data_IF_164964266758
#
_entry.id   IF_164964266758
#
_cell.length_a   1.000
_cell.length_b   1.000
_cell.length_c   1.000
_cell.angle_alpha   90.00
_cell.angle_beta   90.00
_cell.angle_gamma   90.00
#
_symmetry.space_group_name_H-M   'P 1'
#
loop_
_entity.id
_entity.type
_entity.pdbx_description
1 polymer ?
#
# COMPACT_ATOMS: atom_id res chain seq x y z
N UNK A 1 21.41 -3.18 4.82
CA UNK A 1 22.81 -3.22 5.34
C UNK A 1 23.57 -4.20 4.39
N UNK A 2 24.67 -3.74 3.93
CA UNK A 2 26.12 -4.27 4.20
C UNK A 2 26.42 -5.39 5.08
N UNK A 3 27.12 -6.32 4.91
CA UNK A 3 27.97 -7.40 5.92
C UNK A 3 28.65 -6.49 6.82
N UNK A 4 29.27 -5.16 6.23
CA UNK A 4 30.70 -4.29 7.03
C UNK A 4 29.45 -3.35 8.11
N UNK A 5 28.16 -2.96 7.70
CA UNK A 5 27.26 -2.15 8.41
C UNK A 5 26.86 -3.18 9.55
N UNK A 6 27.08 -4.47 9.77
CA UNK A 6 26.26 -5.55 10.96
C UNK A 6 27.74 -6.06 11.77
N UNK A 7 28.76 -5.15 11.63
CA UNK A 7 30.28 -5.91 12.16
C UNK A 7 29.83 -5.79 13.61
N UNK A 8 29.75 -6.75 14.37
CA UNK A 8 29.62 -6.45 15.90
C UNK A 8 28.34 -5.76 16.68
N UNK A 9 27.06 -6.02 15.74
CA UNK A 9 25.60 -6.05 15.91
C UNK A 9 25.24 -7.65 16.47
N UNK A 10 24.67 -7.61 17.39
CA UNK A 10 24.20 -8.98 17.40
C UNK A 10 22.60 -8.74 17.78
N UNK A 11 22.15 -7.65 17.34
CA UNK A 11 20.93 -7.67 17.30
C UNK A 11 20.29 -5.96 16.47
N UNK A 12 19.70 -6.59 15.76
CA UNK A 12 18.73 -5.25 15.09
C UNK A 12 17.33 -4.88 15.47
N UNK A 13 16.86 -4.08 15.83
CA UNK A 13 15.19 -3.40 16.10
C UNK A 13 14.58 -2.74 15.11
N UNK A 14 13.39 -3.31 14.56
CA UNK A 14 12.72 -2.72 14.03
C UNK A 14 11.42 -1.94 14.70
N UNK A 15 11.43 -0.90 14.56
CA UNK A 15 10.42 0.05 15.07
C UNK A 15 9.95 1.36 14.36
N UNK A 16 8.67 0.83 13.54
CA UNK A 16 8.53 1.52 12.03
C UNK A 16 7.00 1.62 12.32
N UNK A 17 6.37 2.82 11.95
CA UNK A 17 4.93 2.43 12.18
C UNK A 17 4.57 2.86 10.31
N UNK A 18 3.87 1.50 10.48
CA UNK A 18 3.31 1.33 8.89
C UNK A 18 2.11 2.03 7.97
N UNK A 19 1.41 1.87 7.21
CA UNK A 19 -0.20 2.27 6.70
C UNK A 19 -0.85 0.78 6.01
N UNK A 20 -0.50 -0.63 6.31
CA UNK A 20 -1.31 -1.57 5.65
C UNK A 20 -1.21 -1.86 4.45
N UNK A 21 -0.19 -1.33 3.65
CA UNK A 21 -0.35 -1.49 2.22
C UNK A 21 0.70 -2.11 1.68
N UNK A 22 0.34 -3.11 -0.02
CA UNK A 22 1.89 -3.79 -0.17
C UNK A 22 2.98 -2.57 -0.64
N UNK A 23 2.56 -1.42 -1.41
CA UNK A 23 3.28 -0.58 -2.03
C UNK A 23 4.30 0.17 -1.05
N UNK A 24 3.61 0.32 0.38
CA UNK A 24 4.34 1.53 1.23
C UNK A 24 5.54 0.59 1.83
N UNK A 25 6.75 1.03 1.36
CA UNK A 25 8.20 0.18 1.34
C UNK A 25 8.77 0.10 2.99
N UNK A 26 7.86 0.37 3.67
CA UNK A 26 8.10 -0.16 5.01
C UNK A 26 8.71 -1.41 5.25
N UNK A 27 7.58 -2.63 4.69
CA UNK A 27 7.92 -3.83 5.13
C UNK A 27 8.97 -4.17 3.83
N UNK A 28 8.68 -3.78 2.96
CA UNK A 28 10.11 -3.95 2.16
C UNK A 28 11.59 -3.98 2.72
N UNK A 29 11.76 -2.97 2.94
CA UNK A 29 12.90 -2.51 3.82
C UNK A 29 12.98 -3.64 5.43
N UNK A 30 12.19 -3.72 5.56
CA UNK A 30 11.82 -4.65 6.70
C UNK A 30 12.57 -5.81 6.47
N UNK A 31 12.32 -6.82 5.03
CA UNK A 31 12.42 -7.55 4.46
C UNK A 31 13.75 -7.78 4.51
N UNK A 32 14.17 -7.06 3.53
CA UNK A 32 15.66 -6.32 3.41
C UNK A 32 16.69 -6.60 4.78
N UNK A 33 16.48 -6.02 5.47
CA UNK A 33 16.95 -6.00 7.10
C UNK A 33 17.16 -7.62 7.33
N UNK A 34 15.72 -7.95 7.25
CA UNK A 34 15.46 -9.59 7.96
C UNK A 34 16.62 -10.68 6.72
N UNK A 35 16.75 -10.59 5.66
CA UNK A 35 17.38 -11.20 5.00
C UNK A 35 18.83 -10.98 5.58
N UNK A 36 19.01 -9.50 5.45
CA UNK A 36 21.19 -9.33 6.00
C UNK A 36 20.81 -10.00 7.37
N UNK A 37 20.03 -9.64 8.71
CA UNK A 37 20.04 -10.20 9.81
C UNK A 37 20.58 -12.12 9.43
N UNK A 38 19.51 -12.34 9.06
CA UNK A 38 19.42 -14.22 8.28
C UNK A 38 20.93 -14.68 7.89
N UNK A 39 21.41 -14.07 7.13
CA UNK A 39 22.97 -14.52 6.17
C UNK A 39 24.04 -14.08 7.51
N UNK A 40 23.68 -12.87 8.23
CA UNK A 40 24.78 -12.83 9.45
C UNK A 40 24.75 -13.57 10.94
N UNK A 41 23.84 -14.21 10.65
CA UNK A 41 23.49 -14.73 12.09
C UNK A 41 22.91 -14.01 13.07
N UNK A 42 22.24 -12.90 12.64
CA UNK A 42 21.74 -11.70 14.07
C UNK A 42 20.37 -11.71 13.99
N UNK A 43 20.10 -11.45 14.99
CA UNK A 43 18.68 -11.28 16.00
C UNK A 43 18.04 -10.52 15.67
N UNK A 44 16.91 -10.72 14.95
CA UNK A 44 15.51 -9.28 14.30
C UNK A 44 14.58 -9.27 15.34
N UNK A 45 14.42 -8.33 16.11
CA UNK A 45 13.10 -8.00 16.91
C UNK A 45 12.33 -7.14 16.43
N UNK A 46 11.18 -7.14 16.32
CA UNK A 46 9.87 -6.00 15.95
C UNK A 46 9.70 -5.61 16.93
N UNK A 47 9.00 -4.26 17.45
CA UNK A 47 8.13 -3.64 18.03
C UNK A 47 7.16 -3.51 17.04
N UNK A 48 6.23 -4.34 17.42
CA UNK A 48 5.16 -3.89 16.49
C UNK A 48 4.13 -2.75 16.87
N UNK A 49 3.40 -2.43 15.53
CA UNK A 49 2.18 -1.60 15.47
C UNK A 49 1.76 -1.28 15.21
N UNK A 50 0.02 -0.59 15.44
CA UNK A 50 -1.04 -1.07 14.82
C UNK A 50 -0.95 -0.85 13.50
N UNK A 51 -1.84 -1.52 12.76
CA UNK A 51 -2.34 -1.13 11.24
C UNK A 51 -3.11 -0.72 10.98
N UNK A 52 -3.01 0.87 10.74
CA UNK A 52 -4.65 1.59 10.62
C UNK A 52 -5.48 0.93 9.22
N UNK A 53 -5.23 0.21 8.31
CA UNK A 53 -6.22 -0.73 7.22
C UNK A 53 -5.57 -1.83 7.88
N UNK A 54 -5.61 -2.60 9.48
CA UNK A 54 -5.87 -3.59 9.50
C UNK A 54 -7.02 -4.44 9.68
N UNK A 55 -8.06 -3.55 9.32
CA UNK A 55 -9.58 -4.26 9.63
C UNK A 55 -10.20 -4.61 7.94
N UNK A 56 -9.21 -5.09 7.21
CA UNK A 56 -10.13 -5.64 6.07
C UNK A 56 -8.09 -6.41 4.94
N UNK A 57 -8.76 -7.26 4.21
CA UNK A 57 -8.16 -7.74 3.09
C UNK A 57 -8.04 -7.26 1.69
N UNK A 58 -7.96 -6.78 1.06
CA UNK A 58 -8.18 -6.21 -0.36
C UNK A 58 -7.46 -6.04 -1.61
N UNK A 59 -7.14 -6.24 -2.54
CA UNK A 59 -7.40 -5.91 -3.75
C UNK A 59 -6.27 -7.34 -4.95
N UNK A 60 -5.53 -7.29 -5.90
CA UNK A 60 -4.99 -8.31 -7.06
C UNK A 60 -3.76 -8.94 -5.77
N UNK A 61 -3.53 -10.18 -5.51
CA UNK A 61 -2.57 -10.89 -5.12
C UNK A 61 -1.32 -10.37 -5.94
N UNK A 62 -0.23 -10.12 -5.10
CA UNK A 62 1.45 -10.07 -5.78
C UNK A 62 1.63 -11.27 -6.92
N UNK A 63 1.38 -11.03 -8.36
CA UNK A 63 2.34 -11.87 -9.07
C UNK A 63 3.40 -11.56 -9.12
N UNK A 64 4.78 -12.45 -8.92
CA UNK A 64 5.73 -12.18 -8.99
C UNK A 64 6.56 -12.08 -10.12
N UNK A 65 5.82 -12.17 -11.12
CA UNK A 65 6.56 -11.74 -12.73
C UNK A 65 6.59 -10.09 -12.42
N UNK A 66 5.70 -9.65 -11.37
CA UNK A 66 5.68 -7.96 -11.04
C UNK A 66 6.22 -7.66 -9.79
N UNK A 67 7.22 -8.35 -9.33
CA UNK A 67 7.60 -8.26 -7.85
C UNK A 67 8.69 -7.29 -8.40
N UNK A 68 8.60 -6.09 -7.12
CA UNK A 68 9.60 -4.70 -7.30
C UNK A 68 9.89 -4.53 -5.69
N UNK A 69 10.68 -3.45 -5.50
CA UNK A 69 10.23 -2.85 -4.28
C UNK A 69 9.24 -2.44 -3.65
N UNK A 70 8.05 -2.15 -4.50
CA UNK A 70 7.15 -1.55 -3.65
C UNK A 70 6.22 -3.12 -3.74
N UNK A 71 6.61 -4.46 -4.04
CA UNK A 71 5.85 -5.59 -3.84
C UNK A 71 6.69 -6.40 -3.87
N UNK A 72 7.13 -6.98 -2.74
CA UNK A 72 8.30 -8.24 -2.95
C UNK A 72 7.71 -9.60 -3.13
N UNK A 73 6.43 -9.88 -2.37
CA UNK A 73 6.15 -10.85 -2.12
C UNK A 73 4.34 -11.30 -2.21
N UNK A 74 3.84 -12.59 -2.53
CA UNK A 74 2.45 -12.63 -3.11
C UNK A 74 1.32 -12.51 -2.25
N UNK A 75 1.11 -11.08 -1.46
CA UNK A 75 0.26 -10.82 -0.74
C UNK A 75 -0.81 -9.49 -1.42
N UNK A 76 -1.66 -9.65 -1.35
CA UNK A 76 -2.84 -8.26 -1.48
C UNK A 76 -2.20 -7.14 -1.46
N UNK A 77 -2.89 -6.22 -2.09
CA UNK A 77 -2.52 -4.50 -2.03
C UNK A 77 -2.97 -3.96 -0.81
N UNK A 78 -4.00 -4.08 -0.18
CA UNK A 78 -3.76 -4.50 1.63
C UNK A 78 -3.89 -5.78 1.97
N UNK A 79 -2.86 -6.18 3.04
CA UNK A 79 -2.28 -7.30 3.90
C UNK A 79 -3.51 -7.83 5.09
N UNK A 80 -3.64 -6.42 5.61
CA UNK A 80 -4.77 -6.72 6.98
C UNK A 80 -3.90 -7.06 8.04
N UNK A 81 -2.19 -6.89 8.24
CA UNK A 81 -1.20 -7.65 9.02
C UNK A 81 -0.60 -6.12 9.58
N UNK A 82 -0.40 -6.75 10.92
CA UNK A 82 0.37 -5.87 11.57
C UNK A 82 2.48 -5.71 10.80
N UNK A 83 3.26 -5.35 11.23
CA UNK A 83 4.55 -5.65 10.77
C UNK A 83 5.26 -6.59 11.40
N UNK A 84 4.85 -7.16 12.55
CA UNK A 84 5.36 -8.40 13.10
C UNK A 84 4.70 -9.36 12.77
N UNK A 85 3.03 -9.37 12.46
CA UNK A 85 2.40 -10.64 11.90
C UNK A 85 3.09 -10.66 10.06
N UNK A 86 3.41 -9.59 9.53
CA UNK A 86 3.95 -10.00 8.09
C UNK A 86 5.25 -10.08 8.03
N UNK A 87 6.33 -9.96 9.44
CA UNK A 87 7.71 -10.70 9.62
C UNK A 87 7.53 -11.80 10.02
N UNK A 88 6.68 -12.48 10.29
CA UNK A 88 5.93 -14.05 10.50
C UNK A 88 5.73 -14.63 9.66
N UNK A 89 4.79 -14.25 8.85
CA UNK A 89 4.56 -14.65 7.20
C UNK A 89 5.56 -14.79 6.37
N UNK A 90 6.45 -13.40 6.18
CA UNK A 90 7.55 -13.87 5.80
C UNK A 90 8.91 -14.77 5.76
N UNK A 91 8.82 -14.97 7.33
CA UNK A 91 9.83 -16.10 7.89
C UNK A 91 9.64 -17.09 7.43
N UNK A 92 8.04 -17.50 7.93
CA UNK A 92 7.33 -18.59 8.19
C UNK A 92 7.14 -19.27 6.71
N UNK A 93 6.60 -18.13 5.53
CA UNK A 93 6.58 -19.14 4.10
C UNK A 93 7.63 -18.88 3.45
N UNK A 94 9.01 -18.57 4.30
CA UNK A 94 10.57 -18.75 3.44
C UNK A 94 10.62 -17.90 2.22
N UNK A 95 10.56 -16.51 2.34
CA UNK A 95 10.39 -15.73 1.22
C UNK A 95 11.78 -14.64 1.27
N UNK A 96 12.06 -14.91 2.64
CA UNK A 96 13.80 -14.22 2.02
C UNK A 96 14.51 -15.19 1.04
N UNK A 97 14.99 -14.53 0.23
CA UNK A 97 16.59 -15.12 -0.13
C UNK A 97 16.90 -16.69 0.10
N UNK A 98 16.94 -17.64 -0.88
CA UNK A 98 17.16 -18.96 -0.91
C UNK A 98 16.55 -19.61 0.49
N UNK A 99 15.29 -19.39 0.93
CA UNK A 99 14.36 -19.87 1.76
C UNK A 99 15.27 -19.78 3.18
N UNK A 100 16.07 -18.87 3.33
CA UNK A 100 16.65 -18.61 4.83
C UNK A 100 16.03 -18.17 5.76
N UNK A 101 15.70 -18.51 7.24
CA UNK A 101 15.07 -17.75 8.23
C UNK A 101 15.99 -16.72 9.35
N UNK A 102 15.19 -15.98 9.47
CA UNK A 102 16.09 -15.16 10.56
C UNK A 102 15.72 -15.28 12.02
N UNK A 103 16.59 -15.12 12.69
CA UNK A 103 15.86 -15.31 14.36
C UNK A 103 14.98 -14.42 14.52
N UNK A 104 13.87 -14.53 14.28
CA UNK A 104 12.70 -13.21 14.28
C UNK A 104 12.28 -13.23 15.97
N UNK A 105 12.55 -12.08 16.98
CA UNK A 105 11.58 -12.02 17.90
C UNK A 105 10.60 -10.86 17.43
N UNK A 106 8.96 -10.66 18.37
CA UNK A 106 8.55 -9.53 18.24
C UNK A 106 8.40 -9.10 19.44
N UNK A 107 7.79 -8.04 19.70
CA UNK A 107 6.90 -7.45 21.23
C UNK A 107 5.59 -7.25 20.28
N UNK A 108 4.10 -7.66 20.61
CA UNK A 108 2.92 -7.38 20.10
C UNK A 108 2.54 -6.34 21.53
N UNK A 109 1.46 -5.56 20.45
CA UNK A 109 0.43 -4.47 20.88
C UNK A 109 0.00 -5.22 22.14
N UNK A 110 -0.22 -4.23 23.45
CA UNK A 110 -1.56 -4.47 24.00
C UNK A 110 -2.63 -3.81 23.71
N UNK A 111 -3.89 -4.47 24.13
CA UNK A 111 -4.81 -3.91 23.76
C UNK A 111 -5.53 -3.45 21.99
N UNK A 112 -4.87 -4.28 21.56
CA UNK A 112 -4.94 -4.31 19.97
C UNK A 112 -5.86 -5.53 19.68
N UNK A 113 -6.98 -5.79 18.20
CA UNK A 113 -7.17 -6.34 17.90
C UNK A 113 -7.53 -5.51 16.04
N UNK A 114 -8.06 -6.54 15.02
CA UNK A 114 -7.89 -6.05 13.65
C UNK A 114 -9.32 -5.54 13.60
N UNK A 115 -10.10 -5.51 14.32
CA UNK A 115 -11.41 -4.21 14.60
C UNK A 115 -11.22 -3.53 15.33
N UNK A 116 -9.55 -2.79 15.82
CA UNK A 116 -9.42 -1.55 16.46
C UNK A 116 -9.37 -0.69 15.37
N UNK A 117 -10.12 0.99 15.06
CA UNK A 117 -9.15 1.82 14.80
C UNK A 117 -8.00 2.47 15.45
N UNK A 118 -7.10 2.54 14.47
CA UNK A 118 -5.82 3.14 15.37
C UNK A 118 -5.38 4.68 14.61
N UNK A 119 -5.49 5.76 15.01
CA UNK A 119 -5.61 7.10 14.79
C UNK A 119 -3.86 7.30 14.90
N UNK A 120 -3.14 7.16 14.14
CA UNK A 120 -1.64 7.91 14.30
C UNK A 120 -0.71 9.18 14.56
N UNK A 121 -0.32 9.01 15.88
CA UNK A 121 -0.40 9.99 16.34
C UNK A 121 1.25 11.13 15.26
N UNK A 122 1.59 10.77 14.67
CA UNK A 122 2.87 11.11 13.56
C UNK A 122 2.55 11.26 12.30
N UNK A 123 2.58 11.63 11.55
CA UNK A 123 2.31 11.76 9.88
C UNK A 123 3.44 10.15 9.81
N UNK A 124 2.66 9.16 8.97
CA UNK A 124 4.02 7.99 8.60
C UNK A 124 4.52 8.59 7.62
N UNK A 125 4.46 9.40 6.49
CA UNK A 125 5.64 10.39 5.69
C UNK A 125 4.79 11.49 4.91
N UNK A 126 5.34 12.65 4.45
CA UNK A 126 5.32 13.67 4.32
C UNK A 126 4.08 13.88 3.10
N UNK A 127 3.61 12.73 2.53
CA UNK A 127 2.47 12.34 1.60
C UNK A 127 1.57 11.56 2.31
N UNK A 128 1.57 11.11 3.44
CA UNK A 128 0.28 10.73 4.40
C UNK A 128 0.09 12.24 5.17
N UNK A 129 -0.07 12.68 5.13
CA UNK A 129 -0.55 13.88 6.12
C UNK A 129 -1.66 13.81 6.99
N UNK A 130 -2.19 12.71 7.17
CA UNK A 130 -3.17 12.70 7.89
C UNK A 130 -4.62 11.36 7.92
N UNK A 131 -4.91 10.69 8.53
CA UNK A 131 -6.17 9.33 8.78
C UNK A 131 -6.85 9.48 7.34
N UNK A 132 -7.27 10.20 6.89
CA UNK A 132 -8.35 10.56 5.44
C UNK A 132 -6.90 9.71 4.28
N UNK A 133 -5.81 10.40 4.23
CA UNK A 133 -4.97 10.25 3.34
C UNK A 133 -4.38 8.80 3.07
N UNK A 134 -4.43 8.06 4.32
CA UNK A 134 -3.83 6.63 5.15
C UNK A 134 -5.02 5.71 4.78
N UNK A 135 -6.09 6.32 4.81
CA UNK A 135 -7.65 5.32 4.34
C UNK A 135 -7.87 5.55 2.44
N UNK A 136 -7.56 6.59 1.66
CA UNK A 136 -7.46 6.55 0.50
C UNK A 136 -6.56 6.07 0.05
N UNK A 137 -5.04 6.06 0.73
CA UNK A 137 -4.07 5.70 -0.31
C UNK A 137 -3.92 4.29 -1.09
N UNK A 138 -4.71 3.00 -0.86
CA UNK A 138 -5.08 1.81 -0.98
C UNK A 138 -5.72 1.88 -2.63
N UNK A 139 -6.55 3.10 -2.71
CA UNK A 139 -6.69 3.16 -3.93
C UNK A 139 -6.30 4.43 -4.86
N UNK A 140 -5.88 5.30 -4.20
CA UNK A 140 -5.65 6.52 -4.75
C UNK A 140 -4.06 5.90 -5.65
N UNK A 141 -3.20 5.30 -4.04
CA UNK A 141 -2.33 5.14 -4.77
C UNK A 141 -1.80 4.56 -6.15
N UNK A 142 -2.67 3.84 -6.32
CA UNK A 142 -2.68 3.13 -7.76
C UNK A 142 -2.85 4.07 -9.54
N UNK A 143 -3.27 5.51 -9.02
CA UNK A 143 -2.82 6.48 -9.74
C UNK A 143 -1.47 6.80 -10.10
N UNK A 144 -0.54 6.58 -9.15
CA UNK A 144 0.87 6.66 -9.53
C UNK A 144 1.22 6.16 -10.78
N UNK A 145 0.61 4.91 -11.25
CA UNK A 145 0.73 4.36 -11.93
C UNK A 145 -0.05 4.81 -13.57
N UNK A 146 -0.65 5.85 -13.43
CA UNK A 146 -1.25 6.56 -14.02
C UNK A 146 -0.87 8.38 -14.83
N UNK A 147 -1.47 8.54 -15.78
CA UNK A 147 -1.39 9.83 -16.38
C UNK A 147 -1.73 10.60 -14.76
N UNK A 148 -2.70 10.47 -14.10
CA UNK A 148 -3.60 11.20 -13.04
C UNK A 148 -2.42 11.96 -12.02
N UNK A 149 -2.84 13.11 -11.42
CA UNK A 149 -2.08 12.94 -10.33
C UNK A 149 -2.92 12.85 -8.95
N UNK A 150 -2.24 12.80 -8.11
CA UNK A 150 -3.31 12.23 -6.62
C UNK A 150 -2.97 13.39 -5.50
N UNK A 151 -2.12 14.99 -6.04
CA UNK A 151 -2.29 15.96 -5.13
C UNK A 151 -0.74 15.73 -4.59
N UNK A 152 0.17 14.92 -4.78
CA UNK A 152 1.27 15.41 -4.74
C UNK A 152 1.93 16.81 -4.88
N UNK A 153 2.67 17.32 -3.78
CA UNK A 153 2.72 19.13 -4.62
C UNK A 153 1.47 20.32 -3.44
N UNK A 154 0.63 19.43 -3.25
CA UNK A 154 0.21 20.41 -2.17
C UNK A 154 -0.08 19.86 -0.77
N UNK A 155 -0.96 20.52 0.14
CA UNK A 155 -1.07 20.42 0.91
C UNK A 155 -2.13 19.12 1.70
N UNK A 156 -2.93 18.64 0.44
CA UNK A 156 -3.54 17.35 0.53
C UNK A 156 -3.49 15.85 -0.30
N UNK A 157 -2.17 15.35 -0.32
CA UNK A 157 -2.07 14.47 -1.09
C UNK A 157 -2.71 13.06 -0.83
N UNK A 158 -3.10 12.50 -1.72
CA UNK A 158 -3.89 11.09 -1.87
C UNK A 158 -5.21 11.53 -1.13
N UNK A 159 -5.78 12.99 -1.28
CA UNK A 159 -7.27 13.25 -0.77
C UNK A 159 -8.03 13.62 -2.34
N UNK A 160 -7.08 13.71 -3.13
CA UNK A 160 -7.61 14.19 -4.72
C UNK A 160 -6.81 13.64 -5.92
N UNK A 161 -7.68 13.54 -7.00
CA UNK A 161 -7.02 13.24 -8.00
C UNK A 161 -7.17 14.21 -9.09
N UNK A 162 -6.32 13.98 -10.18
CA UNK A 162 -6.94 15.31 -11.08
C UNK A 162 -5.71 15.17 -12.54
N UNK A 163 -6.21 16.21 -13.50
CA UNK A 163 -5.18 16.02 -14.73
C UNK A 163 -5.37 17.11 -15.84
N UNK A 164 -4.21 18.32 -16.08
CA UNK A 164 -4.54 19.72 -16.36
C UNK A 164 -6.29 19.15 -17.77
N UNK A 165 -6.07 18.20 -18.12
CA UNK A 165 -6.98 17.70 -19.27
C UNK A 165 -8.34 17.43 -18.72
N UNK A 166 -8.57 16.88 -17.58
CA UNK A 166 -9.60 16.86 -17.05
C UNK A 166 -10.98 17.57 -17.23
N UNK A 167 -11.48 17.12 -17.62
CA UNK A 167 -12.81 18.38 -18.03
C UNK A 167 -13.67 17.81 -16.93
N UNK A 168 -15.24 18.76 -17.30
CA UNK A 168 -16.59 18.82 -16.25
C UNK A 168 -16.75 18.77 -14.65
N UNK A 169 -15.07 19.18 -13.99
CA UNK A 169 -14.78 19.43 -12.68
C UNK A 169 -14.79 20.85 -12.21
N UNK A 170 -15.40 21.22 -11.01
CA UNK A 170 -15.39 22.53 -10.53
C UNK A 170 -14.50 22.45 -9.88
N UNK A 171 -13.57 21.93 -8.99
CA UNK A 171 -12.51 21.74 -8.09
C UNK A 171 -11.41 21.29 -9.12
N UNK A 172 -10.71 22.42 -8.66
CA UNK A 172 -8.56 22.74 -9.44
C UNK A 172 -7.78 22.46 -8.11
N UNK A 173 -6.73 22.15 -8.24
CA UNK A 173 -5.28 22.21 -7.17
C UNK A 173 -3.72 22.19 -8.68
N UNK A 174 -3.29 22.95 -7.87
CA UNK A 174 -2.12 23.33 -8.76
C UNK A 174 -0.44 22.39 -8.05
N UNK A 175 -0.22 21.32 -8.36
CA UNK A 175 0.97 20.95 -7.79
C UNK A 175 2.11 21.52 -7.72
N UNK A 176 2.55 21.81 -6.60
CA UNK A 176 4.56 22.48 -6.51
C UNK A 176 5.51 22.02 -5.71
N UNK A 177 5.90 22.01 -5.53
CA UNK A 177 7.39 21.78 -4.98
C UNK A 177 7.53 21.42 -3.55
N UNK A 178 7.47 20.59 -2.57
CA UNK A 178 7.48 20.69 -1.49
C UNK A 178 8.48 19.55 -0.72
N UNK A 179 8.32 19.22 0.90
CA UNK A 179 9.05 18.35 0.95
C UNK A 179 8.54 17.02 0.68
N UNK A 180 7.45 16.89 0.68
CA UNK A 180 6.98 15.50 0.02
C UNK A 180 6.62 15.05 -1.40
N UNK A 181 7.14 16.02 -2.39
CA UNK A 181 7.46 15.95 -3.52
C UNK A 181 7.75 17.09 -3.64
N UNK A 182 9.58 17.21 -4.36
CA UNK A 182 10.23 18.47 -5.36
C UNK A 182 9.95 17.99 -5.95
N UNK A 183 9.48 16.91 -6.87
CA UNK A 183 9.09 17.07 -8.90
C UNK A 183 7.75 16.49 -8.78
N UNK A 184 6.92 17.01 -8.49
CA UNK A 184 5.31 16.28 -8.67
C UNK A 184 4.89 16.45 -9.47
N UNK A 185 4.01 15.51 -10.71
CA UNK A 185 3.36 15.27 -11.38
C UNK A 185 2.79 16.87 -11.76
N UNK A 186 2.88 17.43 -12.76
CA UNK A 186 2.37 18.51 -13.28
C UNK A 186 2.42 20.01 -11.93
N UNK A 187 4.03 19.65 -12.25
CA UNK A 187 4.55 20.97 -10.84
C UNK A 187 3.48 22.25 -11.36
N UNK A 188 3.51 23.28 -11.29
CA UNK A 188 3.44 24.75 -11.71
C UNK A 188 2.18 24.53 -12.49
N UNK A 189 1.19 23.79 -12.97
CA UNK A 189 -0.07 23.08 -14.08
C UNK A 189 -0.94 23.00 -13.26
N UNK A 190 -1.88 24.34 -13.24
CA UNK A 190 -3.58 23.51 -13.04
C UNK A 190 -3.94 22.62 -12.91
N UNK A 191 -4.34 21.24 -12.62
CA UNK A 191 -5.28 20.16 -12.84
C UNK A 191 -6.19 20.64 -12.20
N UNK A 192 -7.62 19.90 -12.95
CA UNK A 192 -9.03 20.16 -12.93
C UNK A 192 -9.08 18.27 -12.48
N UNK A 193 -9.70 18.04 -11.30
CA UNK A 193 -10.10 16.74 -10.58
C UNK A 193 -11.32 16.66 -9.81
N UNK A 194 -11.58 15.32 -9.04
CA UNK A 194 -12.22 15.25 -8.07
C UNK A 194 -11.73 15.79 -6.54
N UNK A 195 -12.02 16.24 -5.62
CA UNK A 195 -12.14 16.40 -4.57
C UNK A 195 -12.59 15.79 -3.26
N UNK A 196 -11.41 15.00 -2.55
CA UNK A 196 -12.20 13.69 -1.69
C UNK A 196 -11.96 13.99 -0.29
N UNK A 197 -11.30 15.61 0.48
CA UNK A 197 -10.85 15.77 1.53
C UNK A 197 -12.33 15.87 2.68
N UNK A 198 -13.13 15.96 1.98
CA UNK A 198 -14.65 15.76 2.67
C UNK A 198 -14.75 14.08 2.66
N UNK A 199 -14.43 13.78 2.40
CA UNK A 199 -15.19 11.91 2.48
C UNK A 199 -15.13 11.11 3.82
N UNK A 200 -15.78 10.53 3.79
CA UNK A 200 -16.12 10.07 4.80
C UNK A 200 -15.68 8.62 5.71
N UNK A 201 -15.34 8.61 6.55
CA UNK A 201 -14.46 7.61 7.12
C UNK A 201 -15.06 6.10 7.25
N UNK A 202 -16.52 6.17 7.79
CA UNK A 202 -17.25 5.14 8.05
C UNK A 202 -17.43 4.29 6.72
N UNK A 203 -17.22 5.37 5.57
CA UNK A 203 -17.65 4.31 4.18
C UNK A 203 -16.34 3.48 4.28
N UNK A 204 -14.74 3.27 4.64
CA UNK A 204 -14.03 2.28 4.44
C UNK A 204 -14.45 1.40 5.32
N UNK A 205 -14.62 1.80 6.88
CA UNK A 205 -15.46 0.08 8.00
C UNK A 205 -16.42 -0.44 7.21
N UNK A 206 -17.85 0.21 6.74
CA UNK A 206 -18.60 -0.41 5.78
C UNK A 206 -18.12 -1.14 4.74
N UNK A 207 -17.30 -0.67 3.89
CA UNK A 207 -16.64 -1.81 2.13
C UNK A 207 -15.50 -2.27 2.57
N UNK A 208 -14.74 -1.71 3.40
CA UNK A 208 -13.80 -2.88 3.53
C UNK A 208 -12.93 -3.63 2.27
N UNK A 209 -13.17 -3.14 1.60
CA UNK A 209 -12.19 -2.60 -0.08
C UNK A 209 -11.75 -1.61 -0.25
N UNK A 210 -10.69 -1.97 -1.39
CA UNK A 210 -10.29 -0.70 -2.47
C UNK A 210 -11.58 -0.09 -3.47
N UNK A 211 -11.77 1.42 -3.67
CA UNK A 211 -12.21 1.85 -4.72
C UNK A 211 -11.98 2.46 -5.91
N UNK A 212 -12.55 0.80 -6.58
CA UNK A 212 -12.02 1.02 -8.15
C UNK A 212 -13.18 2.34 -8.86
N UNK A 213 -13.84 2.46 -8.33
CA UNK A 213 -14.71 3.35 -8.71
C UNK A 213 -14.48 4.98 -9.53
N UNK A 214 -13.59 5.67 -8.43
CA UNK A 214 -12.69 7.00 -9.16
C UNK A 214 -11.35 6.73 -10.37
N UNK A 215 -10.85 5.34 -10.46
CA UNK A 215 -10.01 5.07 -11.14
C UNK A 215 -10.32 4.69 -12.66
N UNK A 216 -11.84 3.94 -12.62
CA UNK A 216 -12.14 3.68 -13.29
C UNK A 216 -12.92 4.98 -14.60
N UNK A 217 -13.88 6.13 -13.36
CA UNK A 217 -14.49 7.28 -13.47
C UNK A 217 -12.71 8.28 -14.75
N UNK A 218 -12.10 8.22 -13.94
CA UNK A 218 -10.42 8.69 -14.24
C UNK A 218 -10.20 8.04 -15.80
N UNK A 219 -10.20 6.95 -15.71
CA UNK A 219 -9.94 6.36 -17.15
C UNK A 219 -10.82 6.47 -18.21
N UNK A 220 -12.37 6.67 -17.94
CA UNK A 220 -12.85 6.80 -18.56
C UNK A 220 -12.88 8.24 -18.94
N UNK A 221 -13.08 9.33 -18.43
CA UNK A 221 -12.93 10.94 -18.68
C UNK A 221 -11.72 10.75 -19.29
N UNK A 222 -10.69 10.15 -19.37
CA UNK A 222 -9.29 10.53 -20.05
C UNK A 222 -9.08 9.70 -21.05
N UNK A 223 -9.99 9.30 -21.64
CA UNK A 223 -10.10 8.22 -23.01
C UNK A 223 -9.70 8.84 -23.90
N UNK A 224 -8.75 8.99 -24.75
CA UNK A 224 -7.96 9.43 -26.33
C UNK A 224 -6.42 10.67 -25.71
N UNK A 225 -6.66 11.01 -24.44
CA UNK A 225 -5.53 11.24 -23.91
C UNK A 225 -4.17 10.93 -23.16
N UNK A 226 -3.12 10.48 -23.94
CA UNK A 226 -2.14 10.01 -24.04
C UNK A 226 -2.69 8.34 -23.50
N UNK A 227 -1.22 7.56 -23.27
CA UNK A 227 -1.80 6.47 -22.71
C UNK A 227 -1.81 6.83 -20.85
N UNK A 228 -2.62 6.16 -21.02
CA UNK A 228 -3.42 6.62 -19.41
C UNK A 228 -2.74 6.05 -18.22
N UNK A 229 -2.23 4.25 -18.75
CA UNK A 229 -1.66 3.63 -17.98
C UNK A 229 -0.54 3.68 -17.79
N UNK A 230 0.59 3.86 -17.50
CA UNK A 230 2.28 3.57 -17.75
C UNK A 230 2.57 2.46 -16.78
N UNK A 231 4.12 1.53 -17.03
CA UNK A 231 4.28 0.49 -16.60
C UNK A 231 4.76 0.13 -15.48
N UNK A 232 4.49 1.35 -14.41
CA UNK A 232 4.55 1.33 -13.20
C UNK A 232 3.32 1.13 -12.35
N UNK A 233 1.77 0.84 -13.32
CA UNK A 233 0.69 0.48 -12.78
C UNK A 233 0.78 -1.18 -12.42
N UNK A 234 1.39 -1.61 -13.63
CA UNK A 234 1.36 -3.30 -13.02
C UNK A 234 2.47 -3.71 -11.90
N UNK A 235 3.31 -2.75 -11.53
CA UNK A 235 3.99 -2.87 -10.32
C UNK A 235 3.15 -2.73 -9.23
N UNK A 236 1.90 -1.34 -9.08
CA UNK A 236 1.95 -1.64 -7.67
C UNK A 236 0.12 -2.20 -7.81
N UNK A 237 -0.64 -2.74 -9.07
CA UNK A 237 -1.60 -3.13 -8.64
C UNK A 237 -1.07 -5.05 -8.35
N UNK A 238 -0.05 -5.25 -8.65
CA UNK A 238 0.88 -6.89 -8.57
C UNK A 238 0.05 -7.66 -9.66
N UNK A 239 0.02 -7.18 -11.06
CA UNK A 239 -1.28 -7.61 -12.08
C UNK A 239 -0.83 -6.93 -13.19
N UNK A 240 -1.09 -7.19 -14.51
CA UNK A 240 -1.79 -6.80 -15.94
C UNK A 240 -3.23 -6.84 -15.48
N UNK A 241 -3.50 -7.80 -14.79
CA UNK A 241 -5.13 -8.24 -15.11
C UNK A 241 -5.96 -7.14 -14.71
N UNK A 242 -5.65 -6.46 -13.91
CA UNK A 242 -6.92 -4.80 -13.74
C UNK A 242 -6.55 -4.09 -14.75
N UNK A 243 -5.40 -3.75 -15.11
CA UNK A 243 -5.56 -2.87 -16.51
C UNK A 243 -6.25 -3.26 -17.55
N UNK A 244 -6.12 -4.89 -17.86
CA UNK A 244 -7.00 -5.20 -19.23
C UNK A 244 -7.84 -4.99 -18.71
N UNK A 245 -8.81 -5.21 -17.33
CA UNK A 245 -10.23 -5.35 -16.85
C UNK A 245 -10.39 -4.05 -17.08
N UNK A 246 -9.78 -2.76 -16.51
CA UNK A 246 -10.66 -1.39 -16.98
C UNK A 246 -10.56 -1.10 -18.18
N UNK A 247 -9.67 -1.15 -19.16
CA UNK A 247 -9.54 -1.26 -20.66
C UNK A 247 -10.55 -2.01 -20.96
N UNK A 248 -11.02 -3.13 -21.19
CA UNK A 248 -12.36 -4.02 -21.59
C UNK A 248 -13.52 -3.48 -21.19
N UNK A 249 -13.45 -2.29 -20.42
CA UNK A 249 -14.93 -1.93 -19.73
C UNK A 249 -15.66 -2.72 -18.74
N UNK A 250 -14.61 -3.44 -18.04
CA UNK A 250 -15.61 -4.35 -16.81
C UNK A 250 -16.02 -3.79 -15.56
N UNK A 251 -17.54 -4.01 -15.09
CA UNK A 251 -17.68 -3.71 -14.23
C UNK A 251 -16.55 -3.50 -13.01
N UNK A 252 -17.05 -2.91 -12.11
CA UNK A 252 -16.04 -3.04 -10.92
C UNK A 252 -16.36 -4.36 -9.91
N UNK A 253 -17.86 -4.94 -9.65
CA UNK A 253 -17.90 -5.84 -9.06
C UNK A 253 -17.22 -7.06 -10.09
N UNK A 254 -16.60 -7.05 -11.01
CA UNK A 254 -16.54 -7.95 -12.09
C UNK A 254 -15.15 -8.27 -11.81
N UNK A 255 -14.39 -7.21 -11.59
CA UNK A 255 -12.98 -6.93 -11.33
C UNK A 255 -13.18 -7.38 -9.68
N UNK A 256 -13.42 -7.18 -8.79
CA UNK A 256 -13.24 -7.42 -7.30
C UNK A 256 -13.74 -8.75 -7.30
N UNK A 257 -14.22 -9.71 -7.94
CA UNK A 257 -14.60 -11.23 -7.88
C UNK A 257 -13.24 -12.17 -8.72
N UNK A 258 -12.93 -11.08 -9.54
CA UNK A 258 -11.62 -11.69 -9.83
C UNK A 258 -10.31 -11.94 -9.29
N UNK A 259 -10.37 -11.62 -8.03
CA UNK A 259 -9.03 -11.57 -7.16
C UNK A 259 -9.60 -12.38 -5.79
N UNK A 260 -11.02 -12.72 -5.54
CA UNK A 260 -11.52 -13.23 -4.58
C UNK A 260 -10.69 -14.74 -4.32
N UNK A 261 -10.91 -15.14 -5.06
CA UNK A 261 -10.16 -16.28 -4.97
C UNK A 261 -8.79 -16.32 -4.08
N UNK A 262 -8.27 -15.37 -4.77
CA UNK A 262 -6.46 -15.75 -3.97
C UNK A 262 -6.83 -14.81 -2.78
N UNK A 263 -7.77 -13.74 -2.38
CA UNK A 263 -7.39 -13.66 -1.37
C UNK A 263 -7.79 -14.52 -0.13
N UNK A 264 -9.25 -15.46 -0.75
CA UNK A 264 -9.26 -17.01 0.04
C UNK A 264 -8.35 -17.19 1.13
N UNK A 265 -7.65 -17.38 -0.44
CA UNK A 265 -6.11 -18.63 -0.09
C UNK A 265 -4.94 -17.82 0.76
N UNK A 266 -5.28 -16.37 0.51
CA UNK A 266 -4.19 -15.59 1.06
C UNK A 266 -4.68 -15.68 2.70
N UNK A 267 -5.85 -15.51 2.88
CA UNK A 267 -6.57 -15.38 4.44
C UNK A 267 -6.25 -16.80 5.10
N UNK A 268 -6.18 -17.86 4.01
CA UNK A 268 -6.03 -18.97 4.62
C UNK A 268 -4.73 -19.23 5.64
N UNK A 269 -3.80 -18.59 4.59
CA UNK A 269 -2.50 -18.72 5.42
C UNK A 269 -2.26 -17.39 6.29
N UNK A 270 -2.60 -16.31 6.22
CA UNK A 270 -2.20 -15.13 7.01
C UNK A 270 -2.87 -15.63 8.66
N UNK A 271 -4.21 -16.18 8.39
CA UNK A 271 -3.90 -16.93 9.82
C UNK A 271 -3.42 -17.30 10.69
N UNK A 272 -2.15 -18.15 9.57
CA UNK A 272 -0.81 -18.70 10.64
C UNK A 272 -0.27 -17.66 11.64
N UNK A 273 -0.39 -16.30 11.12
CA UNK A 273 0.49 -16.11 11.44
C UNK A 273 0.06 -14.93 12.58
N UNK A 274 -0.65 -14.71 12.48
CA UNK A 274 -1.92 -13.70 13.30
C UNK A 274 -1.20 -13.67 14.94
N UNK A 275 -0.85 -12.36 15.49
CA UNK A 275 -0.96 -11.72 16.78
C UNK A 275 -2.18 -11.63 17.31
N UNK A 276 -3.02 -11.20 16.62
CA UNK A 276 -4.28 -10.53 17.37
C UNK A 276 -5.59 -10.92 16.94
N UNK A 277 -6.20 -10.87 17.79
CA UNK A 277 -7.93 -11.67 17.50
C UNK A 277 -8.04 -11.14 15.55
N UNK A 278 -8.40 -11.56 15.14
CA UNK A 278 -9.24 -11.40 13.57
C UNK A 278 -10.16 -10.31 13.56
N UNK A 279 -10.42 -9.68 12.69
CA UNK A 279 -11.95 -8.78 12.10
C UNK A 279 -12.73 -10.20 10.85
N UNK A 280 -12.31 -11.27 11.43
CA UNK A 280 -13.15 -12.94 10.71
C UNK A 280 -13.73 -13.35 12.10
#
# INVERSE_FOLDING_TARGET
>A
PSPDDLSGIDLVMFDIQDVGTRFYTYISTMQYVMEACAENDIEFVVFDRPNPNGFYVDGPILDLEHKSFVGMNPVPVVHGLTVAEYARMVNGERWLKNGIQCKLKYIPCENYDHNKAYELPIKPSPNLPNMLSIYLYPSLCLFEGTIMSVGRGTDFPFQVFGHPAYVNETFSFTPGSNEGASNPKYSGIECKGVDLRDFEYRFFWQKRRIILDWLIEAYNNMKGIGDFFNSYFSKLSGTQELQKQIESGESPEDIYKSWEAGLIHYKQIRKKYLIYKDFE
#
